data_IF_199230289560
#
_entry.id   IF_199230289560
#
_cell.length_a   1.000
_cell.length_b   1.000
_cell.length_c   1.000
_cell.angle_alpha   90.00
_cell.angle_beta   90.00
_cell.angle_gamma   90.00
#
_symmetry.space_group_name_H-M   'P 1'
#
loop_
_entity.id
_entity.type
_entity.pdbx_description
1 polymer ?
#
# COMPACT_ATOMS: atom_id res chain seq x y z
N UNK A 1 -11.75 42.61 72.07
CA UNK A 1 -12.44 42.06 71.46
C UNK A 1 -11.65 40.66 70.64
N UNK A 2 -12.47 39.86 71.21
CA UNK A 2 -11.48 38.63 70.57
C UNK A 2 -11.92 37.78 69.30
N UNK A 3 -11.01 37.67 68.46
CA UNK A 3 -11.14 37.28 66.95
C UNK A 3 -11.34 35.65 67.37
N UNK A 4 -12.53 35.44 67.25
CA UNK A 4 -12.77 33.75 67.21
C UNK A 4 -12.18 32.74 66.16
N UNK A 5 -11.97 32.39 66.84
CA UNK A 5 -10.75 30.91 65.68
C UNK A 5 -11.43 30.44 64.81
N UNK A 6 -11.73 29.99 63.70
CA UNK A 6 -12.15 29.30 62.76
C UNK A 6 -12.07 28.05 62.82
N UNK A 7 -13.24 27.13 63.24
CA UNK A 7 -12.92 25.73 63.24
C UNK A 7 -12.32 24.48 62.41
N UNK A 8 -11.94 23.70 62.73
CA UNK A 8 -11.00 22.57 61.95
C UNK A 8 -11.42 21.81 60.43
N UNK A 9 -13.05 21.98 60.33
CA UNK A 9 -13.72 22.20 59.19
C UNK A 9 -13.51 23.05 58.37
N UNK A 10 -13.44 24.10 58.40
CA UNK A 10 -13.08 25.40 57.43
C UNK A 10 -11.82 25.47 57.26
N UNK A 11 -10.72 24.53 57.87
CA UNK A 11 -9.59 24.84 57.28
C UNK A 11 -9.64 23.64 56.23
N UNK A 12 -9.79 22.34 56.46
CA UNK A 12 -10.18 21.06 55.55
C UNK A 12 -10.72 21.45 54.12
N UNK A 13 -11.75 22.37 54.08
CA UNK A 13 -12.29 23.51 52.94
C UNK A 13 -11.59 23.90 52.06
N UNK A 14 -10.84 25.00 52.95
CA UNK A 14 -9.87 25.54 51.99
C UNK A 14 -8.75 24.74 51.66
N UNK A 15 -8.09 23.68 52.03
CA UNK A 15 -7.36 23.06 51.94
C UNK A 15 -7.42 21.69 50.54
N UNK A 16 -9.11 21.48 50.56
CA UNK A 16 -9.76 20.95 49.61
C UNK A 16 -9.72 21.74 48.32
N UNK A 17 -10.25 23.03 48.54
CA UNK A 17 -10.40 24.28 47.68
C UNK A 17 -8.58 24.40 46.94
N UNK A 18 -7.59 24.55 47.43
CA UNK A 18 -6.60 24.59 47.24
C UNK A 18 -6.29 23.67 46.21
N UNK A 19 -6.36 22.33 46.35
CA UNK A 19 -5.92 21.54 45.71
C UNK A 19 -6.59 20.76 44.58
N UNK A 20 -8.46 21.71 44.65
CA UNK A 20 -8.56 21.89 43.30
C UNK A 20 -8.28 22.47 42.40
N UNK A 21 -7.18 23.25 42.49
CA UNK A 21 -7.34 24.53 41.56
C UNK A 21 -5.77 24.74 41.22
N UNK A 22 -5.02 23.57 41.72
CA UNK A 22 -3.38 23.22 40.91
C UNK A 22 -3.63 22.06 39.67
N UNK A 23 -4.72 21.78 39.06
CA UNK A 23 -4.66 20.80 38.15
C UNK A 23 -5.55 21.11 37.21
N UNK A 24 -5.65 22.79 36.69
CA UNK A 24 -6.10 23.58 35.47
C UNK A 24 -4.65 24.00 35.01
N UNK A 25 -3.56 23.12 35.03
CA UNK A 25 -2.35 23.43 34.19
C UNK A 25 -3.17 23.15 32.85
N UNK A 26 -2.77 24.63 32.04
CA UNK A 26 -3.25 25.03 30.50
C UNK A 26 -2.36 24.11 29.59
N UNK A 27 -3.16 22.98 29.15
CA UNK A 27 -2.61 22.30 27.76
C UNK A 27 -2.38 23.00 26.68
N UNK A 28 -2.58 24.24 27.17
CA UNK A 28 -2.49 25.35 25.96
C UNK A 28 -1.03 25.53 25.41
N UNK A 29 -0.28 25.10 24.48
CA UNK A 29 0.93 25.39 24.54
C UNK A 29 2.17 24.82 24.51
N UNK A 30 1.63 22.83 24.53
CA UNK A 30 2.88 21.94 24.67
C UNK A 30 3.28 21.97 22.80
N UNK A 31 4.60 22.42 22.48
CA UNK A 31 4.79 21.89 20.95
C UNK A 31 4.64 20.75 20.70
N UNK A 32 4.39 20.87 18.96
CA UNK A 32 4.05 18.96 18.51
C UNK A 32 5.25 18.60 18.84
N UNK A 33 5.59 17.50 19.53
CA UNK A 33 6.56 16.06 19.08
C UNK A 33 6.25 14.93 18.34
N UNK A 34 7.37 14.52 17.71
CA UNK A 34 7.06 13.25 17.13
C UNK A 34 6.58 11.55 18.41
N UNK A 35 5.53 11.32 17.91
CA UNK A 35 4.45 10.22 19.16
C UNK A 35 5.10 9.12 18.05
N UNK A 36 5.83 8.45 17.43
CA UNK A 36 6.38 7.55 16.62
C UNK A 36 7.05 6.66 17.62
N UNK A 37 7.79 7.00 18.21
CA UNK A 37 9.54 6.35 19.21
C UNK A 37 8.60 5.24 20.11
N UNK A 38 8.89 4.02 20.00
CA UNK A 38 8.59 2.96 19.87
C UNK A 38 7.13 2.53 19.77
N UNK A 39 6.45 2.90 18.55
CA UNK A 39 5.03 2.60 18.25
C UNK A 39 5.23 1.41 17.54
N UNK A 40 4.43 0.40 18.33
CA UNK A 40 4.32 -0.95 17.84
C UNK A 40 3.63 -1.22 16.14
N UNK A 41 3.25 -0.40 15.65
CA UNK A 41 3.79 -0.92 13.99
C UNK A 41 5.20 -0.30 13.24
N UNK A 42 5.74 -1.95 12.76
CA UNK A 42 7.34 -1.36 12.28
C UNK A 42 7.16 0.01 10.91
N UNK A 43 6.09 -0.11 10.71
CA UNK A 43 6.10 1.07 9.68
C UNK A 43 6.39 2.31 10.47
N UNK A 44 5.09 2.66 11.23
CA UNK A 44 5.17 3.89 12.21
C UNK A 44 6.96 4.19 12.45
N UNK A 45 7.08 2.93 13.67
CA UNK A 45 8.15 2.97 14.50
C UNK A 45 9.60 3.51 13.28
N UNK A 46 9.85 3.20 12.09
CA UNK A 46 10.66 3.32 10.98
C UNK A 46 10.93 4.93 10.72
N UNK A 47 9.75 6.06 11.24
CA UNK A 47 9.57 7.42 11.39
C UNK A 47 9.95 8.10 12.79
N UNK A 48 10.63 7.18 13.65
CA UNK A 48 10.34 8.01 14.98
C UNK A 48 11.38 9.05 14.89
N UNK A 49 13.26 8.79 13.89
CA UNK A 49 13.77 9.45 14.49
C UNK A 49 13.82 10.73 12.74
N UNK A 50 12.82 10.31 12.44
CA UNK A 50 12.06 11.66 11.47
C UNK A 50 11.82 13.21 12.37
N UNK A 51 12.96 14.09 11.04
CA UNK A 51 12.64 15.43 12.45
C UNK A 51 11.33 16.22 12.37
N UNK A 52 10.52 15.25 11.38
CA UNK A 52 8.95 15.60 12.15
C UNK A 52 8.13 15.53 13.09
N UNK A 53 7.38 16.12 13.60
CA UNK A 53 6.93 15.82 14.18
C UNK A 53 5.23 15.17 14.65
N UNK A 54 5.84 13.88 13.80
CA UNK A 54 4.80 13.04 13.60
C UNK A 54 3.71 13.15 14.71
N UNK A 55 2.48 12.89 14.42
CA UNK A 55 1.46 12.23 14.94
C UNK A 55 0.29 11.03 14.75
N UNK A 56 0.23 10.31 15.58
CA UNK A 56 -1.02 9.44 15.62
C UNK A 56 -2.02 9.62 14.75
N UNK A 57 -3.16 9.51 13.95
CA UNK A 57 -4.28 9.04 13.74
C UNK A 57 -5.20 8.97 15.35
N UNK A 58 -5.60 10.20 15.33
CA UNK A 58 -6.70 9.86 16.18
C UNK A 58 -7.86 11.53 16.77
N UNK A 59 -9.02 11.34 17.50
CA UNK A 59 -9.55 12.45 17.98
C UNK A 59 -9.11 13.44 18.43
N UNK A 60 -8.06 13.15 19.39
CA UNK A 60 -6.99 14.06 20.33
C UNK A 60 -6.28 14.93 19.07
N UNK A 61 -5.65 13.97 18.04
CA UNK A 61 -4.56 15.04 17.29
C UNK A 61 -5.55 16.18 16.42
N UNK A 62 -7.01 15.13 15.83
CA UNK A 62 -7.98 16.15 15.26
C UNK A 62 -8.43 17.41 16.16
N UNK A 63 -8.44 17.14 17.41
CA UNK A 63 -8.84 18.34 18.53
C UNK A 63 -7.49 19.19 18.50
N UNK A 64 -6.33 19.02 18.80
CA UNK A 64 -5.16 19.83 18.71
C UNK A 64 -4.63 20.45 17.26
N UNK A 65 -5.26 20.06 15.98
CA UNK A 65 -5.22 20.81 14.95
C UNK A 65 -6.15 21.80 14.74
N UNK A 66 -7.40 21.54 15.39
CA UNK A 66 -8.34 22.69 15.90
C UNK A 66 -7.73 23.76 16.42
N UNK A 67 -7.53 23.09 17.72
CA UNK A 67 -6.55 24.32 18.74
C UNK A 67 -5.56 25.08 18.48
N UNK A 68 -4.99 24.44 17.60
CA UNK A 68 -3.69 25.21 16.71
C UNK A 68 -3.76 25.71 15.72
N UNK A 69 -5.14 25.59 15.18
CA UNK A 69 -5.80 26.48 13.82
C UNK A 69 -4.94 25.86 12.58
N UNK A 70 -4.11 24.90 12.38
CA UNK A 70 -3.42 24.56 11.40
C UNK A 70 -3.85 23.04 10.48
N UNK A 71 -4.15 23.29 9.65
CA UNK A 71 -4.11 21.54 8.48
C UNK A 71 -3.30 20.53 8.66
N UNK A 72 -4.02 19.58 8.83
CA UNK A 72 -2.96 18.31 8.57
C UNK A 72 -2.28 17.44 7.64
N UNK A 73 -1.30 17.61 7.68
CA UNK A 73 -0.86 16.79 6.60
C UNK A 73 -1.06 14.88 6.91
N UNK A 74 -1.81 14.15 6.18
CA UNK A 74 -1.75 12.45 6.76
C UNK A 74 -0.98 11.77 5.53
N UNK A 75 0.04 11.59 5.75
CA UNK A 75 0.41 10.44 5.15
C UNK A 75 0.77 9.06 5.57
N UNK A 76 -0.04 8.50 4.53
CA UNK A 76 -0.52 7.33 4.78
C UNK A 76 0.89 6.38 4.05
N UNK A 77 0.98 4.87 4.10
CA UNK A 77 1.66 3.76 3.73
C UNK A 77 1.73 2.40 4.18
N UNK A 78 3.03 1.92 4.14
CA UNK A 78 2.95 0.56 4.90
C UNK A 78 4.64 -0.08 4.36
N UNK A 79 4.20 -1.12 5.54
CA UNK A 79 6.29 -1.38 5.87
C UNK A 79 6.76 -1.27 4.88
N UNK A 80 6.57 -2.61 3.76
CA UNK A 80 7.26 -2.85 2.20
C UNK A 80 7.02 -1.83 1.27
N UNK A 81 6.43 -0.38 1.16
CA UNK A 81 6.36 0.31 0.58
C UNK A 81 7.47 1.11 -0.26
N UNK A 82 7.84 0.58 -0.96
CA UNK A 82 9.32 1.24 -2.09
C UNK A 82 9.41 2.81 -1.82
N UNK A 83 8.30 3.17 -2.33
CA UNK A 83 8.19 4.85 -2.38
C UNK A 83 7.88 5.33 -1.57
N UNK A 84 7.06 4.58 -0.34
CA UNK A 84 7.62 5.39 1.04
C UNK A 84 9.03 5.37 1.61
N UNK A 85 9.77 4.54 1.50
CA UNK A 85 11.01 4.78 2.18
C UNK A 85 11.75 5.55 1.05
N UNK A 86 11.49 5.70 0.01
CA UNK A 86 12.31 6.80 -0.86
C UNK A 86 11.95 8.31 -0.64
N UNK A 87 10.47 8.43 -0.29
CA UNK A 87 9.88 9.90 0.35
C UNK A 87 10.49 9.44 1.65
N UNK A 88 10.52 8.78 2.85
CA UNK A 88 11.19 9.22 3.95
C UNK A 88 12.62 9.72 4.06
N UNK A 89 13.45 9.22 3.08
CA UNK A 89 14.80 9.24 2.74
C UNK A 89 15.09 10.86 2.27
N UNK A 90 14.23 11.28 1.08
CA UNK A 90 13.93 12.60 0.40
C UNK A 90 13.18 13.86 0.98
N UNK A 91 12.69 13.10 1.62
CA UNK A 91 11.87 14.50 1.69
C UNK A 91 11.55 14.58 3.58
N UNK A 92 11.15 13.25 4.10
CA UNK A 92 10.60 13.93 5.56
C UNK A 92 11.64 14.02 6.63
N UNK A 93 13.32 13.03 5.98
CA UNK A 93 14.02 13.41 6.48
C UNK A 93 15.32 14.74 6.05
N UNK A 94 14.86 15.44 5.31
CA UNK A 94 15.23 16.78 5.42
C UNK A 94 14.73 17.94 6.20
N UNK A 95 15.70 18.62 7.32
CA UNK A 95 15.31 19.45 7.86
C UNK A 95 14.77 20.44 7.60
N UNK A 96 14.57 20.99 6.13
CA UNK A 96 14.07 22.14 5.47
C UNK A 96 12.74 21.86 5.27
N UNK A 97 12.17 20.56 4.78
CA UNK A 97 10.70 20.08 4.63
C UNK A 97 10.15 19.85 6.32
N UNK A 98 10.94 19.44 7.20
CA UNK A 98 10.27 19.12 8.35
C UNK A 98 9.80 20.24 8.91
N UNK A 99 11.17 21.11 8.74
CA UNK A 99 10.50 22.66 9.60
C UNK A 99 9.25 23.31 8.91
N UNK A 100 9.62 23.21 7.82
CA UNK A 100 7.81 23.94 7.23
C UNK A 100 6.26 22.69 7.62
N UNK A 101 6.70 21.62 7.86
CA UNK A 101 5.73 20.79 8.25
C UNK A 101 5.22 21.15 10.17
N UNK A 102 6.25 21.26 10.64
CA UNK A 102 6.34 21.52 12.01
C UNK A 102 5.27 22.84 12.32
N UNK A 103 5.83 23.82 10.98
CA UNK A 103 5.31 25.03 11.48
C UNK A 103 4.10 25.43 11.10
N UNK A 104 3.66 24.79 9.63
CA UNK A 104 2.16 25.11 9.13
C UNK A 104 1.39 23.85 9.31
N UNK A 105 1.54 22.58 9.93
CA UNK A 105 0.69 21.45 9.70
C UNK A 105 0.35 21.07 11.09
N UNK A 106 -0.38 19.73 11.31
CA UNK A 106 -0.18 19.13 12.08
C UNK A 106 -0.01 17.72 11.01
N UNK A 107 1.36 17.54 11.01
CA UNK A 107 1.89 16.20 10.50
C UNK A 107 1.28 14.81 11.36
N UNK A 108 0.22 13.91 10.73
CA UNK A 108 -0.18 12.68 10.61
C UNK A 108 0.72 11.21 9.95
N UNK A 109 1.53 10.54 10.68
CA UNK A 109 1.73 9.62 9.80
C UNK A 109 0.43 8.04 10.25
N UNK A 110 0.80 7.57 9.17
CA UNK A 110 -0.23 6.36 9.17
C UNK A 110 -0.18 4.80 8.32
N UNK A 111 -0.14 3.92 9.18
CA UNK A 111 0.11 2.81 9.03
C UNK A 111 -1.05 1.95 8.06
N UNK A 112 -1.63 1.69 6.75
CA UNK A 112 -2.77 1.39 6.30
C UNK A 112 -2.65 -0.06 6.72
N UNK A 113 -2.13 -0.69 7.17
CA UNK A 113 -2.74 -2.28 7.56
C UNK A 113 -3.59 -1.88 8.81
N UNK A 114 -3.41 -0.79 9.92
CA UNK A 114 -4.03 -0.69 10.95
C UNK A 114 -5.16 0.31 10.63
N UNK A 115 -4.96 1.60 9.96
CA UNK A 115 -6.14 2.08 9.50
C UNK A 115 -6.73 1.86 7.95
N UNK A 116 -7.36 0.95 7.57
CA UNK A 116 -7.36 0.61 6.43
C UNK A 116 -8.60 1.35 6.29
N UNK A 117 -9.98 1.44 7.13
CA UNK A 117 -11.00 2.55 6.43
C UNK A 117 -10.58 4.00 6.23
N UNK A 118 -9.44 4.76 6.78
CA UNK A 118 -9.21 5.84 6.19
C UNK A 118 -8.31 5.70 4.69
N UNK A 119 -7.46 4.75 5.14
CA UNK A 119 -6.89 4.60 4.05
C UNK A 119 -7.92 4.79 2.52
N UNK A 120 -8.58 3.84 2.58
CA UNK A 120 -10.06 4.11 1.52
C UNK A 120 -10.18 4.59 1.09
N UNK A 121 -10.74 5.45 2.40
CA UNK A 121 -11.56 6.48 2.11
C UNK A 121 -10.87 7.85 1.21
N UNK A 122 -9.32 7.87 1.96
CA UNK A 122 -8.29 8.99 1.09
C UNK A 122 -7.54 8.55 0.16
N UNK A 123 -7.70 7.53 -0.30
CA UNK A 123 -7.16 6.45 -1.70
C UNK A 123 -8.78 7.03 -2.81
N UNK A 124 -9.76 6.79 -2.09
CA UNK A 124 -10.71 6.80 -3.05
C UNK A 124 -10.77 8.56 -4.08
N UNK A 125 -10.67 9.83 -2.43
CA UNK A 125 -10.54 11.50 -3.02
C UNK A 125 -9.48 11.25 -3.87
N UNK A 126 -8.39 10.74 -3.70
CA UNK A 126 -7.35 11.22 -4.72
C UNK A 126 -7.20 10.48 -6.11
N UNK A 127 -7.88 9.16 -6.46
CA UNK A 127 -8.62 8.78 -7.25
C UNK A 127 -9.50 9.74 -8.24
N UNK A 128 -10.53 10.01 -7.03
CA UNK A 128 -11.44 11.02 -8.06
C UNK A 128 -10.77 12.56 -8.67
N UNK A 129 -9.98 12.68 -7.39
CA UNK A 129 -9.90 13.99 -7.75
C UNK A 129 -8.39 13.91 -8.91
N UNK A 130 -7.63 13.21 -8.66
CA UNK A 130 -6.72 13.25 -9.26
C UNK A 130 -6.37 12.85 -11.12
N UNK A 131 -7.24 11.36 -10.90
CA UNK A 131 -7.54 10.27 -11.86
C UNK A 131 -6.27 8.97 -11.92
N UNK A 132 -5.35 9.43 -10.88
CA UNK A 132 -4.92 8.08 -10.13
C UNK A 132 -4.24 8.43 -8.82
N UNK A 133 -4.51 7.33 -7.83
CA UNK A 133 -3.88 7.15 -6.35
C UNK A 133 -2.77 5.56 -5.78
N UNK A 134 -2.10 6.04 -4.91
CA UNK A 134 -1.15 5.01 -4.72
C UNK A 134 -0.77 5.63 -3.23
N UNK A 135 0.87 4.80 -3.12
CA UNK A 135 1.39 5.05 -1.89
C UNK A 135 2.75 5.68 -2.30
N UNK A 136 3.06 6.12 -1.42
CA UNK A 136 3.01 6.90 0.05
C UNK A 136 1.95 8.27 -0.41
N UNK A 137 0.65 7.90 -0.09
CA UNK A 137 -0.38 8.81 -0.07
C UNK A 137 -0.23 9.97 0.83
N UNK A 138 -0.27 11.07 0.55
CA UNK A 138 0.14 12.25 1.03
C UNK A 138 -1.28 13.29 1.16
N UNK A 139 -1.91 13.56 1.83
CA UNK A 139 -3.49 14.06 1.75
C UNK A 139 -3.71 15.35 2.85
N UNK A 140 -3.78 16.31 2.39
CA UNK A 140 -4.28 17.51 3.32
C UNK A 140 -5.53 17.64 3.70
N UNK A 141 -5.67 17.85 5.33
CA UNK A 141 -6.87 17.91 5.46
C UNK A 141 -7.48 19.28 6.30
N UNK A 142 -8.90 19.79 6.70
CA UNK A 142 -8.72 20.75 7.48
C UNK A 142 -8.88 19.96 8.93
N UNK A 143 -9.00 20.68 9.79
CA UNK A 143 -8.69 20.49 11.11
C UNK A 143 -10.21 19.19 11.90
N UNK A 144 -11.47 19.74 10.71
CA UNK A 144 -12.26 18.95 10.53
C UNK A 144 -12.05 17.69 9.71
N UNK A 145 -11.05 17.36 9.56
CA UNK A 145 -11.24 16.13 8.29
C UNK A 145 -11.36 16.23 7.40
N UNK A 146 -12.05 17.44 6.80
CA UNK A 146 -11.90 17.34 4.97
C UNK A 146 -10.93 17.15 4.64
N UNK A 147 -11.10 16.56 3.30
CA UNK A 147 -10.12 16.49 2.75
C UNK A 147 -9.80 17.88 1.72
N UNK A 148 -8.97 18.70 1.19
CA UNK A 148 -8.54 19.28 0.54
C UNK A 148 -7.49 19.34 -0.54
N UNK A 149 -6.41 18.71 -0.59
CA UNK A 149 -5.13 18.07 -1.87
C UNK A 149 -4.88 17.13 -1.67
N UNK A 150 -4.71 15.61 -2.46
CA UNK A 150 -3.79 14.60 -2.23
C UNK A 150 -3.12 14.48 -3.83
N UNK A 151 -2.14 13.76 -3.11
CA UNK A 151 -1.00 13.75 -4.00
C UNK A 151 -0.40 12.23 -3.69
N UNK A 152 0.49 11.74 -4.26
CA UNK A 152 1.52 10.47 -4.14
C UNK A 152 2.73 11.08 -3.74
N UNK A 153 3.81 10.29 -4.66
CA UNK A 153 5.34 10.73 -4.15
C UNK A 153 5.23 12.05 -5.11
N UNK A 154 6.32 12.76 -4.66
CA UNK A 154 6.18 14.03 -5.51
C UNK A 154 8.19 14.54 -4.69
N UNK A 155 8.99 14.84 -5.78
CA UNK A 155 10.28 15.06 -5.88
C UNK A 155 10.26 16.15 -4.46
N UNK A 156 11.39 16.59 -3.51
CA UNK A 156 11.51 16.98 -2.41
C UNK A 156 10.93 18.92 -2.80
N UNK A 157 11.40 19.03 -3.66
CA UNK A 157 11.39 20.09 -4.54
C UNK A 157 9.98 20.89 -4.23
N UNK A 158 9.44 19.89 -5.32
CA UNK A 158 7.95 20.05 -5.34
C UNK A 158 7.04 19.95 -4.53
N UNK A 159 7.41 19.43 -3.53
CA UNK A 159 7.02 18.96 -2.37
C UNK A 159 6.84 20.47 -1.29
N UNK A 160 8.98 20.99 -0.92
CA UNK A 160 7.93 22.44 -0.82
C UNK A 160 7.70 23.05 -0.96
N UNK A 161 7.33 23.42 -2.27
CA UNK A 161 6.43 24.70 -2.82
C UNK A 161 5.19 24.25 -2.40
N UNK A 162 4.63 23.13 -2.71
CA UNK A 162 3.14 22.94 -1.91
C UNK A 162 3.05 23.00 -0.48
N UNK A 163 3.90 22.55 0.02
CA UNK A 163 3.90 22.91 1.81
C UNK A 163 3.80 24.47 1.93
N UNK A 164 4.59 25.22 1.47
CA UNK A 164 5.04 26.58 1.16
C UNK A 164 3.54 27.17 0.80
N UNK A 165 2.86 27.25 -0.38
CA UNK A 165 1.25 27.07 -0.51
C UNK A 165 0.16 26.93 0.10
N UNK A 166 0.17 26.19 0.23
CA UNK A 166 -0.74 25.67 1.57
C UNK A 166 -0.87 26.43 2.79
N UNK A 167 0.57 26.38 2.92
CA UNK A 167 0.95 27.20 4.66
C UNK A 167 0.60 28.71 4.67
N UNK A 168 0.72 29.46 4.01
CA UNK A 168 0.90 30.76 3.64
C UNK A 168 -0.88 30.87 3.39
N UNK A 169 -1.52 30.37 2.00
CA UNK A 169 -2.48 30.38 1.92
C UNK A 169 -3.78 30.05 3.35
N UNK A 170 -3.40 29.10 4.03
CA UNK A 170 -4.19 28.73 5.41
C UNK A 170 -4.24 30.19 6.36
N UNK A 171 -2.85 30.67 6.36
CA UNK A 171 -2.45 31.73 7.33
C UNK A 171 -3.44 33.00 6.74
N UNK A 172 -3.21 33.18 5.35
CA UNK A 172 -4.18 34.52 5.01
C UNK A 172 -5.76 34.15 5.38
N UNK A 173 -6.60 33.00 4.92
CA UNK A 173 -7.60 32.86 4.61
C UNK A 173 -7.57 31.07 5.44
N UNK A 174 -7.86 30.47 6.26
CA UNK A 174 -8.27 29.89 6.73
C UNK A 174 -9.84 29.26 6.47
N UNK A 175 -10.42 30.28 6.73
CA UNK A 175 -12.15 30.00 6.41
C UNK A 175 -12.54 29.87 5.10
N UNK A 176 -11.60 30.35 3.99
CA UNK A 176 -11.94 29.49 3.24
C UNK A 176 -11.59 28.09 2.73
N UNK A 177 -10.24 27.80 2.87
CA UNK A 177 -10.29 26.21 2.92
C UNK A 177 -11.24 25.24 3.46
N UNK A 178 -11.44 26.01 4.86
CA UNK A 178 -12.51 25.35 5.70
C UNK A 178 -13.89 25.21 4.92
N UNK A 179 -14.05 25.83 3.98
CA UNK A 179 -15.16 25.93 3.30
C UNK A 179 -15.17 25.54 2.28
N UNK A 180 -14.35 25.45 1.10
CA UNK A 180 -13.76 24.33 0.55
C UNK A 180 -13.71 23.19 0.42
N UNK A 181 -12.89 22.50 1.82
CA UNK A 181 -13.15 20.90 2.40
C UNK A 181 -14.42 21.02 2.44
N UNK A 182 -15.49 21.83 3.14
CA UNK A 182 -16.77 21.57 3.59
C UNK A 182 -17.86 20.85 1.93
N UNK A 183 -17.80 21.85 1.27
CA UNK A 183 -18.22 21.95 -0.32
C UNK A 183 -17.84 20.44 -0.95
N UNK A 184 -16.50 20.52 -0.88
CA UNK A 184 -15.78 18.99 -1.52
C UNK A 184 -16.69 18.18 -0.98
N UNK A 185 -16.37 17.81 0.25
CA UNK A 185 -17.67 16.61 0.69
C UNK A 185 -18.68 16.66 0.81
N UNK A 186 -19.50 17.68 0.58
CA UNK A 186 -20.47 17.55 0.14
C UNK A 186 -21.40 17.10 -1.05
N UNK A 187 -20.44 17.48 -2.43
CA UNK A 187 -20.17 17.01 -3.50
C UNK A 187 -19.84 15.78 -3.60
N UNK A 188 -18.88 15.28 -2.73
CA UNK A 188 -18.58 14.05 -2.77
C UNK A 188 -19.91 13.06 -2.27
N UNK A 189 -20.89 13.00 -0.98
CA UNK A 189 -21.34 12.63 -0.57
C UNK A 189 -22.67 12.08 -1.27
N UNK A 190 -22.57 13.45 -2.50
CA UNK A 190 -24.07 13.07 -3.31
C UNK A 190 -23.56 12.65 -4.24
N UNK A 191 -22.47 11.93 -5.05
CA UNK A 191 -21.82 11.38 -6.09
C UNK A 191 -21.92 10.08 -5.46
N UNK A 192 -21.90 9.73 -4.49
CA UNK A 192 -21.51 8.24 -3.67
C UNK A 192 -23.54 7.91 -2.83
N UNK A 193 -24.60 9.03 -3.33
CA UNK A 193 -25.75 8.55 -3.11
C UNK A 193 -26.16 7.43 -4.19
N UNK A 194 -26.42 6.33 -3.92
CA UNK A 194 -27.80 5.21 -4.82
C UNK A 194 -28.42 5.96 -5.52
N UNK A 195 -28.73 6.01 -6.58
CA UNK A 195 -29.54 6.85 -7.36
C UNK A 195 -30.85 5.66 -7.07
N UNK A 196 -31.71 6.22 -6.79
CA UNK A 196 -33.53 5.66 -6.96
C UNK A 196 -33.87 4.58 -7.68
N UNK A 197 -32.62 4.36 -8.39
CA UNK A 197 -33.11 3.43 -9.98
C UNK A 197 -32.40 2.00 -9.55
N UNK A 198 -31.90 1.69 -8.35
CA UNK A 198 -31.08 0.71 -7.95
C UNK A 198 -31.80 -0.60 -7.83
N UNK A 199 -33.21 -0.78 -8.33
CA UNK A 199 -33.89 -1.97 -8.52
C UNK A 199 -33.70 -2.62 -9.73
N UNK A 200 -33.60 -1.82 -10.73
CA UNK A 200 -33.37 -2.12 -12.34
C UNK A 200 -31.53 -2.68 -12.76
N UNK A 201 -30.81 -1.87 -11.67
CA UNK A 201 -29.37 -1.98 -11.59
C UNK A 201 -28.63 -3.09 -11.58
N UNK A 202 -29.54 -4.05 -11.10
CA UNK A 202 -28.69 -5.53 -10.27
C UNK A 202 -28.81 -6.18 -11.72
N UNK A 203 -29.64 -5.77 -12.57
CA UNK A 203 -29.55 -6.42 -14.33
C UNK A 203 -28.39 -5.84 -14.85
N UNK A 204 -28.28 -4.43 -14.72
CA UNK A 204 -27.20 -3.34 -15.56
C UNK A 204 -26.06 -3.85 -14.70
N UNK A 205 -25.95 -4.02 -13.54
CA UNK A 205 -24.16 -4.45 -13.06
C UNK A 205 -23.72 -5.65 -13.26
N UNK A 206 -23.98 -6.47 -13.76
CA UNK A 206 -23.18 -7.56 -15.18
C UNK A 206 -23.05 -7.25 -16.63
N UNK A 207 -23.93 -6.23 -17.08
CA UNK A 207 -23.61 -6.08 -17.85
C UNK A 207 -22.94 -4.27 -18.28
N UNK A 208 -23.18 -3.94 -17.19
CA UNK A 208 -21.96 -3.17 -17.11
C UNK A 208 -20.26 -3.51 -16.86
N UNK A 209 -20.25 -4.37 -16.24
CA UNK A 209 -18.69 -5.11 -15.67
C UNK A 209 -18.16 -5.52 -16.96
N UNK A 210 -19.33 -6.33 -17.94
CA UNK A 210 -18.66 -7.04 -19.18
C UNK A 210 -18.37 -5.78 -20.28
N UNK A 211 -19.16 -4.46 -20.29
CA UNK A 211 -19.16 -3.54 -21.10
C UNK A 211 -17.49 -2.70 -20.66
N UNK A 212 -17.51 -2.68 -19.73
CA UNK A 212 -16.13 -1.88 -18.80
C UNK A 212 -14.56 -3.13 -19.30
N UNK A 213 -15.00 -4.46 -18.97
CA UNK A 213 -14.00 -5.54 -19.30
C UNK A 213 -14.03 -5.38 -20.61
N UNK A 214 -15.07 -5.32 -21.75
CA UNK A 214 -14.39 -4.95 -23.43
C UNK A 214 -13.62 -3.36 -23.31
N UNK A 215 -13.98 -2.51 -22.79
CA UNK A 215 -13.17 -1.75 -22.82
C UNK A 215 -11.78 -0.98 -21.99
N UNK A 216 -11.82 -1.99 -21.26
CA UNK A 216 -10.22 -2.02 -20.37
C UNK A 216 -9.12 -3.28 -20.50
N UNK A 217 -9.84 -4.22 -21.47
CA UNK A 217 -8.98 -5.36 -21.62
C UNK A 217 -7.95 -5.40 -22.71
N UNK A 218 -6.90 -5.98 -22.45
CA UNK A 218 -5.86 -5.84 -23.16
C UNK A 218 -5.84 -7.18 -23.81
N UNK A 219 -6.35 -7.38 -25.36
CA UNK A 219 -6.58 -8.26 -25.99
C UNK A 219 -5.56 -9.58 -26.26
N UNK A 220 -4.10 -8.39 -26.19
CA UNK A 220 -3.01 -9.43 -27.07
C UNK A 220 -2.05 -9.65 -25.86
N UNK A 221 -1.68 -8.71 -24.96
CA UNK A 221 -1.35 -8.84 -24.22
C UNK A 221 -1.80 -9.93 -22.69
N UNK A 222 -3.50 -9.87 -22.68
CA UNK A 222 -3.87 -10.27 -21.38
C UNK A 222 -3.92 -9.04 -20.07
N UNK A 223 -5.27 -9.01 -19.20
CA UNK A 223 -5.02 -8.07 -17.96
C UNK A 223 -5.82 -6.89 -18.56
N UNK A 224 -5.45 -6.10 -17.33
CA UNK A 224 -6.52 -4.27 -18.30
C UNK A 224 -5.55 -2.91 -18.00
N UNK A 225 -5.96 -2.91 -19.28
CA UNK A 225 -4.96 -1.20 -18.87
C UNK A 225 -3.64 -1.52 -19.82
N UNK A 226 -2.87 -0.43 -20.46
CA UNK A 226 -1.56 -0.50 -21.35
C UNK A 226 -0.86 0.06 -21.16
N UNK A 227 -0.50 0.08 -19.57
CA UNK A 227 1.03 0.30 -18.80
C UNK A 227 1.07 -0.33 -17.86
N UNK A 228 1.19 0.09 -16.41
CA UNK A 228 1.47 -0.68 -14.93
C UNK A 228 0.45 -2.11 -15.43
N UNK A 229 0.55 -3.38 -15.14
CA UNK A 229 -0.11 -4.34 -14.87
C UNK A 229 -0.31 -5.35 -13.60
N UNK A 230 -1.40 -4.72 -12.85
CA UNK A 230 -2.20 -5.51 -11.78
C UNK A 230 -2.78 -6.52 -12.06
N UNK A 231 -2.61 -7.42 -11.30
CA UNK A 231 -3.82 -9.00 -11.20
C UNK A 231 -5.77 -9.00 -11.28
N UNK A 232 -5.42 -7.73 -10.73
CA UNK A 232 -7.04 -7.24 -11.21
C UNK A 232 -7.56 -8.24 -10.78
N UNK A 233 -7.91 -9.17 -9.45
CA UNK A 233 -7.93 -10.43 -8.86
C UNK A 233 -9.70 -10.46 -8.28
N UNK A 234 -9.89 -9.65 -8.06
CA UNK A 234 -11.72 -9.16 -8.20
C UNK A 234 -12.38 -9.15 -9.33
N UNK A 235 -12.04 -8.45 -10.36
CA UNK A 235 -12.21 -8.54 -11.67
C UNK A 235 -12.41 -9.97 -12.68
N UNK A 236 -11.26 -10.64 -12.60
CA UNK A 236 -11.30 -11.93 -12.57
C UNK A 236 -12.15 -13.49 -12.27
N UNK A 237 -12.23 -13.18 -10.31
CA UNK A 237 -13.30 -13.89 -9.75
C UNK A 237 -15.08 -13.79 -10.28
N UNK A 238 -14.96 -12.25 -10.76
CA UNK A 238 -16.25 -12.09 -11.10
C UNK A 238 -16.92 -12.32 -12.69
N UNK A 239 -15.90 -12.44 -13.70
CA UNK A 239 -15.67 -12.58 -14.97
C UNK A 239 -16.11 -14.49 -14.78
N UNK A 240 -15.30 -15.22 -14.10
CA UNK A 240 -15.40 -16.83 -13.85
C UNK A 240 -16.71 -16.73 -13.37
N UNK A 241 -17.00 -15.94 -12.13
CA UNK A 241 -18.29 -16.27 -11.61
C UNK A 241 -19.67 -15.84 -12.44
N UNK A 242 -19.73 -14.95 -13.63
CA UNK A 242 -20.50 -14.55 -14.55
C UNK A 242 -20.10 -16.02 -15.71
N UNK A 243 -19.46 -16.42 -15.78
CA UNK A 243 -19.39 -17.47 -16.54
C UNK A 243 -19.87 -18.81 -16.41
N UNK A 244 -19.84 -19.45 -14.89
CA UNK A 244 -20.86 -20.49 -14.44
C UNK A 244 -21.88 -20.56 -14.42
N UNK A 245 -22.17 -18.59 -13.21
CA UNK A 245 -24.18 -18.99 -13.52
C UNK A 245 -24.63 -18.04 -14.00
N UNK A 246 -24.14 -17.40 -15.25
CA UNK A 246 -24.93 -17.10 -16.08
C UNK A 246 -24.42 -17.62 -17.53
N UNK A 247 -24.08 -18.92 -17.16
CA UNK A 247 -23.26 -19.87 -18.70
C UNK A 247 -22.70 -19.40 -19.64
N UNK A 248 -22.34 -17.24 -19.35
CA UNK A 248 -21.62 -16.63 -20.40
C UNK A 248 -20.24 -17.15 -20.84
N UNK A 249 -19.77 -17.04 -21.82
CA UNK A 249 -18.20 -17.53 -22.00
C UNK A 249 -17.62 -16.98 -22.98
N UNK A 250 -18.38 -15.76 -23.38
CA UNK A 250 -17.18 -14.77 -23.95
C UNK A 250 -16.18 -14.45 -23.64
N UNK A 251 -16.08 -14.70 -22.41
CA UNK A 251 -14.82 -14.01 -21.72
C UNK A 251 -13.70 -14.77 -21.68
N UNK A 252 -13.94 -15.96 -22.00
CA UNK A 252 -13.02 -17.35 -21.53
C UNK A 252 -11.37 -17.24 -22.36
N UNK A 253 -11.59 -16.85 -23.52
CA UNK A 253 -10.42 -16.68 -24.08
C UNK A 253 -9.47 -15.47 -23.54
N UNK A 254 -9.88 -13.98 -22.82
CA UNK A 254 -9.66 -13.23 -22.04
C UNK A 254 -8.86 -13.82 -21.24
N UNK A 255 -10.08 -14.18 -20.07
CA UNK A 255 -9.30 -14.72 -18.92
C UNK A 255 -8.20 -16.06 -18.73
N UNK A 256 -8.22 -16.97 -19.76
CA UNK A 256 -6.80 -17.83 -20.02
C UNK A 256 -5.46 -16.90 -20.40
N UNK A 257 -6.08 -15.83 -21.35
CA UNK A 257 -4.62 -15.41 -21.65
C UNK A 257 -4.35 -14.30 -20.76
N UNK A 258 -4.85 -14.01 -19.74
CA UNK A 258 -4.33 -13.12 -18.75
C UNK A 258 -3.87 -14.11 -17.81
N UNK A 259 -4.86 -15.71 -17.19
CA UNK A 259 -4.12 -16.02 -16.65
C UNK A 259 -3.02 -16.74 -16.85
N UNK A 260 -2.77 -17.52 -18.20
CA UNK A 260 -1.47 -17.71 -18.60
C UNK A 260 -0.49 -16.75 -18.36
N UNK A 261 -0.40 -15.83 -18.70
CA UNK A 261 0.46 -14.52 -18.91
C UNK A 261 1.09 -14.11 -17.35
N UNK A 262 0.20 -13.99 -16.50
CA UNK A 262 0.40 -13.48 -15.24
C UNK A 262 1.60 -15.18 -14.21
N UNK A 263 0.72 -15.77 -15.14
CA UNK A 263 1.75 -17.16 -14.38
C UNK A 263 2.78 -17.62 -15.16
N UNK A 264 3.50 -17.05 -16.39
CA UNK A 264 4.49 -17.11 -17.23
C UNK A 264 5.51 -16.39 -17.71
N UNK A 265 5.02 -15.37 -16.86
CA UNK A 265 5.85 -13.90 -16.99
C UNK A 265 6.16 -13.31 -15.76
N UNK A 266 7.12 -12.21 -15.87
CA UNK A 266 7.65 -11.61 -14.98
C UNK A 266 6.94 -11.51 -13.32
N UNK A 267 5.40 -11.66 -13.25
CA UNK A 267 4.90 -11.54 -12.31
C UNK A 267 5.14 -12.34 -11.24
N UNK A 268 5.20 -13.75 -11.80
CA UNK A 268 4.90 -15.03 -10.78
C UNK A 268 6.47 -15.06 -11.14
N UNK A 269 7.17 -15.41 -9.85
CA UNK A 269 8.19 -16.11 -9.50
C UNK A 269 8.40 -17.41 -9.28
N UNK A 270 9.16 -17.75 -10.68
CA UNK A 270 9.12 -19.61 -10.46
C UNK A 270 9.85 -20.27 -9.82
N UNK A 271 10.91 -19.80 -8.73
CA UNK A 271 11.47 -20.56 -8.11
C UNK A 271 10.98 -20.18 -6.35
N UNK A 272 10.94 -19.05 -6.02
CA UNK A 272 10.51 -18.70 -4.54
C UNK A 272 8.92 -18.98 -4.68
N UNK A 273 8.10 -19.24 -5.62
CA UNK A 273 7.38 -19.21 -5.30
C UNK A 273 5.97 -18.07 -5.14
N UNK A 274 4.87 -18.01 -5.40
CA UNK A 274 3.98 -16.37 -5.16
C UNK A 274 4.16 -15.82 -6.40
N UNK A 275 3.28 -14.58 -6.23
CA UNK A 275 3.51 -13.55 -7.05
C UNK A 275 3.60 -12.29 -6.52
N UNK A 276 4.37 -11.67 -7.11
CA UNK A 276 4.91 -10.15 -7.11
C UNK A 276 3.23 -8.73 -7.37
N UNK A 277 3.96 -7.86 -6.67
CA UNK A 277 2.33 -7.37 -6.28
C UNK A 277 1.90 -6.94 -7.79
N UNK A 278 2.76 -6.15 -8.63
CA UNK A 278 2.01 -6.04 -9.83
C UNK A 278 3.35 -5.79 -10.59
N UNK A 279 3.64 -5.25 -12.10
CA UNK A 279 4.29 -5.39 -13.27
C UNK A 279 4.58 -3.41 -13.70
N UNK A 280 5.62 -3.11 -14.05
CA UNK A 280 5.94 -1.39 -14.73
C UNK A 280 5.45 -1.84 -15.82
N UNK A 281 5.29 -2.78 -16.64
CA UNK A 281 5.18 -2.65 -17.77
C UNK A 281 4.29 -3.69 -18.55
N UNK A 282 3.58 -3.22 -19.97
CA UNK A 282 2.34 -4.12 -20.35
C UNK A 282 2.58 -5.68 -20.92
N UNK A 283 3.59 -5.85 -21.31
CA UNK A 283 4.36 -7.35 -21.22
C UNK A 283 4.24 -8.28 -19.87
N UNK A 284 3.91 -7.75 -19.00
CA UNK A 284 4.34 -8.85 -17.20
C UNK A 284 5.42 -9.34 -17.42
N UNK A 285 6.71 -7.92 -17.64
CA UNK A 285 7.74 -9.06 -17.71
C UNK A 285 8.65 -8.44 -16.51
N UNK A 286 8.56 -6.68 -16.13
CA UNK A 286 9.15 -5.98 -15.04
C UNK A 286 8.61 -6.18 -13.77
N UNK A 287 8.40 -6.30 -12.75
CA UNK A 287 7.68 -6.54 -11.58
C UNK A 287 8.29 -5.83 -10.54
N UNK A 288 7.27 -4.85 -10.01
CA UNK A 288 7.68 -4.57 -8.77
C UNK A 288 7.52 -5.67 -7.47
N UNK A 289 9.08 -5.65 -7.19
CA UNK A 289 9.02 -6.88 -6.33
C UNK A 289 9.16 -6.94 -4.96
N UNK A 290 7.60 -6.51 -4.40
CA UNK A 290 7.14 -6.83 -3.33
C UNK A 290 5.84 -8.08 -3.12
N UNK A 291 6.08 -8.46 -2.89
CA UNK A 291 5.41 -9.44 -2.55
C UNK A 291 4.08 -9.58 -1.06
N UNK A 292 2.53 -9.12 -1.31
CA UNK A 292 1.47 -9.19 -0.61
C UNK A 292 0.97 -10.13 -0.15
N UNK A 293 0.84 -10.65 1.01
CA UNK A 293 0.30 -12.01 1.38
C UNK A 293 -1.64 -11.95 1.02
N UNK A 294 -2.28 -10.96 0.65
CA UNK A 294 -3.98 -10.43 0.56
C UNK A 294 -3.77 -10.91 -1.47
N UNK A 295 -2.73 -9.98 -2.05
CA UNK A 295 -2.46 -10.34 -3.40
C UNK A 295 -2.40 -12.35 -3.85
N UNK A 296 -0.81 -12.73 -2.91
CA UNK A 296 -0.84 -13.86 -3.29
C UNK A 296 -2.75 -14.81 -2.34
N UNK A 297 -2.70 -14.71 -1.04
CA UNK A 297 -3.82 -15.34 -1.02
C UNK A 297 -5.17 -15.22 -2.07
N UNK A 298 -5.38 -14.62 -2.34
CA UNK A 298 -6.40 -14.38 -3.85
C UNK A 298 -5.95 -14.82 -5.12
N UNK A 299 -4.88 -14.37 -5.42
CA UNK A 299 -4.11 -15.15 -6.59
C UNK A 299 -4.59 -17.05 -6.41
N UNK A 300 -4.09 -17.61 -5.43
CA UNK A 300 -4.00 -18.68 -4.60
C UNK A 300 -5.07 -19.44 -5.08
N UNK A 301 -6.07 -18.56 -4.74
CA UNK A 301 -8.47 -18.79 -4.61
C UNK A 301 -8.15 -18.99 -6.93
N UNK A 302 -8.03 -17.50 -7.29
CA UNK A 302 -8.38 -17.44 -8.47
C UNK A 302 -7.89 -18.51 -9.35
N UNK A 303 -6.65 -19.06 -9.25
CA UNK A 303 -6.05 -20.11 -9.83
C UNK A 303 -6.55 -21.64 -9.81
N UNK A 304 -7.15 -21.92 -8.79
CA UNK A 304 -7.87 -23.01 -8.64
C UNK A 304 -9.21 -22.61 -8.69
N UNK A 305 -9.96 -22.14 -8.32
CA UNK A 305 -11.13 -21.98 -9.40
C UNK A 305 -11.16 -21.88 -10.74
N UNK A 306 -10.08 -21.27 -11.11
CA UNK A 306 -9.85 -21.35 -12.84
C UNK A 306 -9.60 -22.77 -13.03
N UNK A 307 -8.51 -23.66 -12.73
CA UNK A 307 -8.41 -24.97 -12.53
C UNK A 307 -9.52 -25.88 -12.55
N UNK A 308 -10.63 -25.75 -11.55
CA UNK A 308 -11.96 -26.41 -11.60
C UNK A 308 -12.53 -25.83 -13.01
N UNK A 309 -13.11 -24.83 -13.16
CA UNK A 309 -13.76 -24.14 -14.17
C UNK A 309 -13.05 -24.96 -15.73
N UNK A 310 -11.52 -24.57 -15.97
CA UNK A 310 -11.06 -25.30 -17.51
C UNK A 310 -10.31 -25.85 -17.33
N UNK A 311 -10.53 -26.90 -16.19
CA UNK A 311 -10.62 -28.79 -16.28
C UNK A 311 -8.72 -28.60 -16.45
N UNK A 312 -7.69 -27.55 -15.45
CA UNK A 312 -6.19 -27.29 -15.92
C UNK A 312 -5.54 -27.71 -14.98
N UNK A 313 -4.87 -28.65 -15.19
CA UNK A 313 -3.60 -28.85 -14.05
C UNK A 313 -2.75 -28.03 -14.10
N UNK A 314 -2.35 -27.46 -14.69
CA UNK A 314 -1.43 -25.97 -14.84
C UNK A 314 -1.75 -25.25 -13.76
N UNK A 315 -3.31 -24.64 -14.09
CA UNK A 315 -3.48 -23.68 -12.96
C UNK A 315 -3.90 -24.13 -11.22
N UNK A 316 -4.00 -25.27 -11.67
CA UNK A 316 -4.02 -26.02 -9.78
C UNK A 316 -2.58 -25.85 -9.53
N UNK A 317 -1.79 -26.17 -10.12
CA UNK A 317 -0.34 -26.57 -9.95
C UNK A 317 0.25 -24.68 -9.63
N UNK A 318 0.09 -23.78 -10.19
CA UNK A 318 0.59 -22.55 -10.11
C UNK A 318 -0.72 -21.95 -8.58
N UNK A 319 -2.02 -22.35 -8.58
CA UNK A 319 -2.67 -22.45 -7.12
C UNK A 319 -2.22 -23.07 -6.11
N UNK A 320 -1.78 -24.03 -5.89
CA UNK A 320 -0.82 -25.14 -5.04
C UNK A 320 0.12 -24.29 -4.44
N UNK A 321 1.20 -24.49 -5.32
CA UNK A 321 2.83 -23.46 -5.32
C UNK A 321 2.46 -22.40 -4.70
N UNK A 322 1.33 -21.65 -5.02
CA UNK A 322 1.38 -20.22 -4.34
C UNK A 322 0.85 -20.22 -3.22
N UNK A 323 -0.05 -21.66 -2.46
CA UNK A 323 -0.07 -21.62 -1.32
C UNK A 323 0.87 -22.20 -0.48
N UNK A 324 1.86 -22.95 -0.80
CA UNK A 324 3.12 -23.90 -0.34
C UNK A 324 4.04 -22.46 0.34
N UNK A 325 4.12 -21.48 -0.78
CA UNK A 325 4.96 -20.26 -0.91
C UNK A 325 4.47 -19.60 0.60
N UNK A 326 2.63 -19.07 0.65
CA UNK A 326 2.40 -18.50 1.71
C UNK A 326 3.09 -19.54 3.17
N UNK A 327 2.62 -20.73 3.13
CA UNK A 327 2.92 -21.68 4.43
C UNK A 327 4.26 -21.51 4.74
N UNK A 328 4.84 -21.71 3.63
CA UNK A 328 6.80 -21.68 3.66
C UNK A 328 6.86 -20.86 4.03
N UNK A 329 7.42 -19.11 3.91
CA UNK A 329 7.47 -18.28 3.59
C UNK A 329 7.04 -16.95 4.52
N UNK A 330 5.63 -17.41 3.87
CA UNK A 330 5.07 -15.66 5.32
C UNK A 330 4.52 -16.40 6.30
N UNK A 331 4.11 -17.56 6.48
CA UNK A 331 3.77 -17.97 7.67
C UNK A 331 5.18 -18.03 9.11
N UNK A 332 4.57 -17.38 10.05
CA UNK A 332 5.83 -17.09 11.17
C UNK A 332 6.30 -18.65 11.70
N UNK A 333 6.96 -18.66 12.41
CA UNK A 333 7.34 -20.08 13.70
C UNK A 333 6.06 -19.36 14.87
N UNK A 334 5.29 -18.37 15.44
CA UNK A 334 3.96 -17.92 16.57
C UNK A 334 3.37 -18.08 15.78
N UNK A 335 2.59 -18.57 14.27
CA UNK A 335 1.90 -18.71 13.93
C UNK A 335 1.00 -17.87 12.96
N UNK A 336 1.54 -16.48 13.22
CA UNK A 336 0.72 -15.78 12.22
C UNK A 336 0.94 -15.54 10.69
N UNK A 337 0.57 -14.67 10.03
CA UNK A 337 1.09 -14.55 8.46
C UNK A 337 1.97 -13.31 8.46
N UNK A 338 2.81 -13.01 7.69
CA UNK A 338 3.36 -11.48 7.58
C UNK A 338 3.17 -11.10 6.65
N UNK A 339 2.26 -9.71 6.36
CA UNK A 339 1.60 -8.86 5.47
C UNK A 339 2.26 -9.15 4.71
N UNK A 340 3.46 -8.42 4.41
CA UNK A 340 4.10 -8.36 2.76
C UNK A 340 5.64 -8.52 3.28
N UNK A 341 6.46 -8.92 2.04
CA UNK A 341 7.97 -8.72 1.81
C UNK A 341 8.19 -7.76 0.80
N UNK A 342 9.30 -6.74 1.17
CA UNK A 342 9.66 -5.38 0.82
C UNK A 342 10.17 -5.79 -0.54
N UNK A 343 10.04 -4.90 -1.54
CA UNK A 343 10.92 -4.79 -2.53
C UNK A 343 12.52 -4.75 -2.49
N UNK A 344 12.63 -3.76 -1.53
CA UNK A 344 14.51 -3.74 -0.90
C UNK A 344 15.30 -4.48 -0.09
N UNK A 345 16.09 -4.80 -0.20
CA UNK A 345 17.03 -5.51 1.07
C UNK A 345 17.14 -4.36 1.73
N UNK A 346 18.12 -4.38 2.56
CA UNK A 346 18.50 -4.17 3.61
C UNK A 346 19.71 -2.71 3.36
N UNK A 347 19.81 -2.76 2.52
CA UNK A 347 20.71 -1.47 1.48
C UNK A 347 19.90 -0.95 1.02
N UNK A 348 18.78 -0.91 0.54
CA UNK A 348 17.63 0.18 -0.32
C UNK A 348 17.67 -0.35 -1.27
N UNK A 349 18.50 -1.44 -1.72
CA UNK A 349 18.41 -1.62 -3.20
C UNK A 349 17.21 -2.71 -3.84
N UNK A 350 16.71 -1.92 -4.86
CA UNK A 350 15.14 -2.64 -5.25
C UNK A 350 15.29 -3.75 -6.08
N UNK A 351 14.74 -5.09 -5.67
CA UNK A 351 14.56 -6.37 -6.96
C UNK A 351 16.36 -7.21 -6.54
N UNK A 352 17.26 -6.58 -5.45
CA UNK A 352 18.37 -7.27 -5.09
C UNK A 352 18.56 -8.75 -4.70
N UNK A 353 17.22 -9.18 -3.83
CA UNK A 353 17.31 -10.45 -3.21
C UNK A 353 16.63 -11.35 -4.48
N UNK A 354 15.88 -10.63 -5.42
CA UNK A 354 15.73 -11.38 -6.69
C UNK A 354 16.48 -11.70 -8.60
N UNK A 355 17.21 -10.41 -8.56
CA UNK A 355 18.49 -10.40 -9.22
C UNK A 355 19.65 -10.83 -8.95
N UNK A 356 19.89 -11.52 -10.22
CA UNK A 356 21.80 -12.19 -10.38
C UNK A 356 22.47 -10.86 -10.78
N UNK A 357 23.51 -10.57 -9.87
CA UNK A 357 25.02 -9.45 -10.52
C UNK A 357 25.78 -10.81 -11.64
N UNK A 358 26.27 -9.78 -12.72
CA UNK A 358 27.01 -10.70 -13.77
C UNK A 358 28.08 -11.69 -12.97
N UNK A 359 28.61 -11.02 -11.92
CA UNK A 359 29.58 -12.34 -11.21
C UNK A 359 29.26 -13.50 -10.25
N UNK A 360 27.98 -13.51 -10.19
CA UNK A 360 26.53 -14.96 -9.68
C UNK A 360 26.73 -15.32 -10.52
N UNK A 361 25.97 -14.69 -11.95
CA UNK A 361 25.95 -15.35 -13.03
C UNK A 361 26.95 -16.33 -13.81
N UNK A 362 27.96 -16.03 -13.80
CA UNK A 362 29.37 -16.85 -14.42
C UNK A 362 29.62 -17.62 -13.08
N UNK A 363 29.38 -17.69 -11.91
CA UNK A 363 29.20 -18.71 -10.92
C UNK A 363 28.39 -20.06 -11.30
N UNK A 364 27.04 -19.54 -11.42
CA UNK A 364 25.63 -20.66 -11.48
C UNK A 364 25.98 -21.53 -13.16
N UNK A 365 27.03 -20.07 -14.46
CA UNK A 365 26.89 -21.30 -15.45
C UNK A 365 27.70 -21.90 -15.20
N UNK A 366 28.69 -21.67 -14.72
CA UNK A 366 30.14 -22.69 -14.52
C UNK A 366 29.13 -24.13 -13.35
N UNK A 367 29.02 -23.95 -12.62
CA UNK A 367 27.69 -25.23 -12.20
C UNK A 367 27.38 -25.46 -12.50
N UNK A 368 26.27 -24.87 -14.03
CA UNK A 368 25.05 -25.55 -14.56
C UNK A 368 26.30 -26.76 -15.42
N UNK A 369 27.19 -25.90 -16.15
CA UNK A 369 27.82 -26.66 -17.07
C UNK A 369 28.93 -28.14 -16.32
N UNK A 370 29.09 -28.18 -14.99
CA UNK A 370 29.57 -29.42 -14.12
C UNK A 370 28.26 -29.80 -14.02
N UNK A 371 27.38 -29.83 -13.72
CA UNK A 371 25.91 -30.60 -13.60
C UNK A 371 25.87 -31.38 -14.66
N UNK A 372 25.84 -30.46 -15.75
CA UNK A 372 25.36 -31.16 -16.95
C UNK A 372 27.04 -32.28 -17.25
N UNK A 373 27.63 -32.25 -16.99
CA UNK A 373 29.41 -32.99 -17.31
C UNK A 373 29.10 -34.60 -16.54
N UNK A 374 28.28 -34.30 -15.74
CA UNK A 374 28.32 -35.79 -14.33
C UNK A 374 26.89 -36.12 -14.69
N UNK A 375 25.88 -35.88 -16.40
CA UNK A 375 25.26 -36.71 -16.46
C UNK A 375 23.55 -36.61 -15.89
N UNK A 376 23.33 -35.45 -14.90
CA UNK A 376 22.51 -34.97 -14.30
C UNK A 376 21.95 -34.01 -15.25
N UNK A 377 20.39 -34.39 -16.01
CA UNK A 377 19.81 -33.81 -16.72
C UNK A 377 19.00 -32.56 -15.98
N UNK A 378 19.76 -31.14 -16.59
CA UNK A 378 19.37 -30.28 -16.39
C UNK A 378 18.10 -29.23 -16.92
N UNK A 379 16.63 -29.56 -16.75
CA UNK A 379 16.24 -29.31 -18.00
C UNK A 379 16.21 -27.48 -18.02
N UNK A 380 16.23 -26.53 -18.70
CA UNK A 380 16.33 -25.05 -18.37
C UNK A 380 17.61 -25.04 -18.26
N UNK A 381 18.52 -25.07 -19.30
CA UNK A 381 20.06 -24.32 -18.89
C UNK A 381 19.80 -23.16 -19.96
N UNK A 382 19.56 -21.67 -19.02
CA UNK A 382 19.15 -20.41 -20.07
C UNK A 382 20.48 -20.21 -21.18
N UNK A 383 20.16 -19.83 -22.17
CA UNK A 383 21.00 -19.45 -23.39
C UNK A 383 20.74 -18.03 -23.00
N UNK A 384 22.01 -16.77 -22.54
CA UNK A 384 21.87 -15.68 -22.21
C UNK A 384 21.84 -15.39 -23.42
N UNK A 385 21.28 -14.03 -23.53
CA UNK A 385 21.14 -12.75 -24.27
C UNK A 385 22.87 -12.38 -24.48
N UNK A 386 23.74 -12.20 -25.45
CA UNK A 386 25.01 -11.19 -24.94
C UNK A 386 24.16 -9.55 -24.70
N UNK A 387 24.56 -8.79 -23.83
CA UNK A 387 24.33 -7.49 -23.46
C UNK A 387 23.17 -7.05 -22.95
N UNK A 388 22.16 -8.02 -22.38
CA UNK A 388 21.08 -8.09 -21.30
C UNK A 388 21.76 -7.67 -19.90
N UNK A 389 20.87 -6.15 -19.32
CA UNK A 389 20.76 -5.71 -18.47
C UNK A 389 20.65 -6.84 -17.36
N UNK A 390 20.49 -6.62 -15.56
CA UNK A 390 20.12 -7.90 -14.12
C UNK A 390 19.17 -8.51 -14.86
N UNK A 391 19.68 -10.15 -15.03
CA UNK A 391 18.39 -11.12 -15.16
C UNK A 391 18.10 -11.36 -13.82
N UNK A 392 16.83 -12.19 -13.72
CA UNK A 392 16.16 -12.42 -12.36
C UNK A 392 16.85 -13.30 -12.58
N UNK A 393 16.66 -14.06 -10.54
CA UNK A 393 17.64 -15.23 -10.24
C UNK A 393 16.62 -16.08 -10.45
N UNK A 394 15.50 -15.66 -10.73
CA UNK A 394 14.46 -17.24 -11.38
C UNK A 394 14.84 -17.69 -12.65
N UNK A 395 15.74 -17.47 -13.56
CA UNK A 395 16.33 -17.80 -14.72
C UNK A 395 17.22 -18.74 -14.76
N UNK A 396 18.00 -18.92 -12.98
CA UNK A 396 19.64 -19.77 -13.12
C UNK A 396 19.13 -20.35 -11.84
N UNK A 397 18.64 -19.99 -10.66
CA UNK A 397 18.70 -21.19 -9.80
C UNK A 397 18.34 -22.80 -10.23
N UNK A 398 19.14 -23.61 -11.25
CA UNK A 398 19.39 -25.07 -10.98
C UNK A 398 19.58 -25.80 -9.66
N UNK A 399 19.44 -24.92 -8.49
CA UNK A 399 20.31 -25.69 -7.15
C UNK A 399 19.01 -26.82 -6.79
N UNK A 400 17.74 -26.49 -6.40
CA UNK A 400 16.85 -27.50 -6.47
C UNK A 400 15.98 -28.31 -7.78
N UNK A 401 17.16 -29.26 -7.80
CA UNK A 401 16.76 -30.11 -8.54
C UNK A 401 15.42 -30.63 -7.72
N UNK A 402 14.17 -30.77 -7.93
CA UNK A 402 13.14 -31.82 -7.63
C UNK A 402 13.45 -33.22 -7.95
N UNK A 403 14.20 -34.02 -7.03
CA UNK A 403 13.35 -35.67 -7.85
C UNK A 403 11.99 -35.97 -7.94
N UNK A 404 11.50 -35.96 -9.23
CA UNK A 404 10.63 -36.17 -9.28
C UNK A 404 10.88 -38.20 -9.18
N UNK A 405 10.65 -38.57 -8.20
CA UNK A 405 10.03 -39.89 -8.34
C UNK A 405 8.80 -40.31 -9.13
N UNK A 406 8.87 -41.17 -9.96
CA UNK A 406 7.71 -41.14 -11.01
C UNK A 406 7.19 -41.97 -10.62
#
# INVERSE_FOLDING_TARGET
MTVAAAGPVLRVLIALLMLTAANTGSAAGAALENQLVDHPSPYLAMHAEDPVHWQVWSRETLQRARELNRPLLVSIGYFSCHWCHVMQRESYQDPAVAKLLNEYFVPVKVDRELEPGLDAHLIEFVQLTRGHAGWPLNVFLTPDGYPLLGMVYVPPDRFRQVLVHLGDGWKEDSSQFQQMGRDAMQEWRQIRKPSAGEKAARMSAVSGMLAQTDELKDELGGGFGQQNKFPMVWQLHALLWIRTHRQHKAQDEFIRLTLDRMASQGLHDELGGGFFRYVTDPAWQIPHYEKMLYDNAQLAGLYLQAAEQFQSQYYRDIGLSTLDFLLRDMLSAEGYFLSSFSAVDDQGREGFYYLWDDAELVVQAAACHLLQRKGRHVQGAPVLPAGSGPVPKQALDTGRVREFRG
#
